data_IF_541241341748
#
_entry.id   IF_541241341748
#
_cell.length_a   1.000
_cell.length_b   1.000
_cell.length_c   1.000
_cell.angle_alpha   90.00
_cell.angle_beta   90.00
_cell.angle_gamma   90.00
#
_symmetry.space_group_name_H-M   'P 1'
#
loop_
_entity.id
_entity.type
_entity.pdbx_description
1 polymer ?
#
# COMPACT_ATOMS: atom_id res chain seq x y z
N UNK A 1 -53.05 -59.91 -23.74
CA UNK A 1 -52.00 -60.16 -24.53
C UNK A 1 -51.20 -60.05 -23.88
N UNK A 2 -50.00 -60.74 -23.73
CA UNK A 2 -48.71 -60.75 -22.54
C UNK A 2 -47.85 -61.33 -24.04
N UNK A 3 -46.60 -60.14 -23.51
CA UNK A 3 -45.17 -60.04 -24.25
C UNK A 3 -44.53 -59.19 -23.06
N UNK A 4 -43.96 -59.69 -21.90
CA UNK A 4 -42.60 -60.79 -21.94
C UNK A 4 -41.73 -59.28 -22.45
N UNK A 5 -41.07 -58.74 -21.32
CA UNK A 5 -39.76 -58.95 -20.71
C UNK A 5 -38.68 -58.89 -21.64
N UNK A 6 -37.41 -58.23 -21.31
CA UNK A 6 -36.04 -58.75 -20.77
C UNK A 6 -35.32 -57.40 -20.49
N UNK A 7 -35.10 -57.11 -19.17
CA UNK A 7 -33.56 -57.59 -18.54
C UNK A 7 -32.71 -56.77 -19.61
N UNK A 8 -31.85 -55.57 -19.22
CA UNK A 8 -30.46 -56.39 -18.02
C UNK A 8 -29.73 -55.19 -17.36
N UNK A 9 -29.00 -55.30 -16.24
CA UNK A 9 -27.37 -55.07 -16.02
C UNK A 9 -27.05 -53.94 -16.81
N UNK A 10 -25.88 -53.14 -15.90
CA UNK A 10 -25.11 -53.30 -14.96
C UNK A 10 -24.14 -52.11 -15.34
N UNK A 11 -23.76 -51.82 -14.16
CA UNK A 11 -22.08 -51.06 -13.94
C UNK A 11 -22.22 -49.70 -14.15
N UNK A 12 -21.75 -49.44 -12.77
CA UNK A 12 -21.18 -48.14 -12.26
C UNK A 12 -19.57 -48.24 -13.14
N UNK A 13 -18.78 -47.35 -13.26
CA UNK A 13 -18.28 -46.55 -12.12
C UNK A 13 -17.79 -45.17 -12.08
N UNK A 14 -17.69 -44.10 -11.97
CA UNK A 14 -16.98 -42.91 -11.93
C UNK A 14 -17.13 -40.94 -12.25
N UNK A 15 -16.80 -40.55 -11.61
CA UNK A 15 -15.74 -40.15 -11.09
C UNK A 15 -16.23 -39.68 -9.69
N UNK A 16 -15.70 -40.38 -8.64
CA UNK A 16 -15.45 -39.30 -7.63
C UNK A 16 -14.27 -38.61 -7.63
N UNK A 17 -14.10 -37.08 -7.50
CA UNK A 17 -13.14 -36.50 -7.05
C UNK A 17 -13.01 -35.69 -5.77
N UNK A 18 -12.76 -36.57 -4.24
CA UNK A 18 -12.18 -36.55 -3.21
C UNK A 18 -11.29 -34.99 -3.92
N UNK A 19 -11.89 -33.94 -2.57
CA UNK A 19 -10.49 -33.34 -2.20
C UNK A 19 -9.80 -32.69 -3.08
N UNK A 20 -8.97 -31.67 -3.35
CA UNK A 20 -8.18 -30.47 -2.40
C UNK A 20 -9.33 -29.62 -1.95
N UNK A 21 -9.61 -29.34 -0.60
CA UNK A 21 -9.37 -28.45 0.61
C UNK A 21 -7.77 -28.92 1.01
N UNK A 22 -6.94 -28.47 0.50
CA UNK A 22 -5.73 -27.97 1.10
C UNK A 22 -4.92 -26.86 1.00
N UNK A 23 -4.74 -25.90 1.98
CA UNK A 23 -3.48 -25.34 2.38
C UNK A 23 -3.51 -24.22 1.65
N UNK A 24 -3.54 -22.95 1.76
CA UNK A 24 -3.29 -22.60 3.19
C UNK A 24 -4.01 -21.74 3.64
N UNK A 25 -4.85 -22.39 4.41
CA UNK A 25 -5.36 -21.77 5.59
C UNK A 25 -4.08 -21.74 6.57
N UNK A 26 -3.27 -21.08 6.68
CA UNK A 26 -1.70 -21.33 7.34
C UNK A 26 -0.70 -20.54 7.09
N UNK A 27 -1.07 -19.22 7.01
CA UNK A 27 -0.40 -18.21 7.58
C UNK A 27 -0.93 -17.76 8.85
N UNK A 28 -0.45 -17.68 9.89
CA UNK A 28 -0.86 -17.27 11.18
C UNK A 28 -0.84 -15.82 10.98
N UNK A 29 -2.31 -15.62 10.69
CA UNK A 29 -3.15 -14.23 10.54
C UNK A 29 -2.51 -13.26 11.76
N UNK A 30 -1.40 -12.74 11.27
CA UNK A 30 -1.32 -11.60 12.42
C UNK A 30 -2.71 -10.53 12.72
N UNK A 31 -3.14 -10.93 14.17
CA UNK A 31 -4.66 -10.25 14.11
C UNK A 31 -3.48 -8.57 14.39
N UNK A 32 -3.63 -7.65 12.81
CA UNK A 32 -3.58 -6.68 12.95
C UNK A 32 -4.47 -5.83 13.11
N UNK A 33 -4.73 -5.70 14.07
CA UNK A 33 -5.93 -4.15 14.53
C UNK A 33 -5.06 -3.31 14.74
N UNK A 34 -4.05 -2.87 14.85
CA UNK A 34 -3.07 -2.00 14.17
C UNK A 34 -3.04 -1.37 12.93
N UNK A 35 -3.10 -0.46 12.17
CA UNK A 35 -2.37 -0.34 10.80
C UNK A 35 -1.03 0.10 10.87
N UNK A 36 0.02 -0.48 10.05
CA UNK A 36 1.12 -0.77 10.20
C UNK A 36 2.00 0.55 10.06
N UNK A 37 1.39 1.55 9.22
CA UNK A 37 1.70 2.59 9.11
C UNK A 37 0.72 3.58 10.35
N UNK A 38 1.72 4.62 10.74
CA UNK A 38 0.90 5.48 11.43
C UNK A 38 1.29 6.88 10.92
N UNK A 39 0.75 7.86 10.69
CA UNK A 39 1.34 9.00 9.43
C UNK A 39 0.53 9.88 10.10
N UNK A 40 1.04 11.07 10.76
CA UNK A 40 0.23 12.80 11.48
C UNK A 40 0.77 13.44 9.92
N UNK A 41 -0.60 14.25 9.30
CA UNK A 41 -0.54 15.03 8.62
C UNK A 41 -0.64 16.28 9.49
N UNK A 42 0.11 17.57 9.69
CA UNK A 42 0.21 18.25 9.75
C UNK A 42 -0.75 19.61 8.59
N UNK A 43 -1.54 20.07 8.41
CA UNK A 43 -1.55 21.04 7.52
C UNK A 43 -1.99 22.16 7.54
N UNK A 44 -0.90 22.73 6.61
CA UNK A 44 -0.54 23.99 6.71
C UNK A 44 -1.71 25.00 5.82
N UNK A 45 -0.94 26.14 5.53
CA UNK A 45 -1.86 27.17 4.71
C UNK A 45 -2.27 26.76 3.37
N UNK A 46 -3.88 27.01 3.80
CA UNK A 46 -4.68 26.18 2.31
C UNK A 46 -5.03 24.79 1.54
N UNK A 47 -4.20 23.94 2.66
CA UNK A 47 -4.85 22.78 2.74
C UNK A 47 -5.73 22.40 2.20
N UNK A 48 -6.04 21.70 1.29
CA UNK A 48 -7.79 21.56 0.88
C UNK A 48 -8.19 19.91 1.20
N UNK A 49 -7.07 19.26 1.49
CA UNK A 49 -7.12 17.67 1.97
C UNK A 49 -7.87 16.97 2.93
N UNK A 50 -8.21 15.64 3.33
CA UNK A 50 -8.79 15.29 4.37
C UNK A 50 -7.46 15.03 5.80
N UNK A 51 -7.74 15.26 7.00
CA UNK A 51 -7.74 15.90 7.93
C UNK A 51 -6.83 15.01 9.04
N UNK A 52 -5.76 14.92 9.14
CA UNK A 52 -4.82 14.52 10.56
C UNK A 52 -4.00 12.97 10.49
N UNK A 53 -5.40 11.86 10.25
CA UNK A 53 -4.34 10.56 11.25
C UNK A 53 -4.60 9.84 9.77
N UNK A 54 -3.33 9.51 9.60
CA UNK A 54 -3.57 8.30 8.15
C UNK A 54 -3.09 7.09 8.82
N UNK A 55 -3.71 5.88 8.36
CA UNK A 55 -3.14 4.90 8.99
C UNK A 55 -3.56 3.39 7.85
N UNK A 56 -2.66 3.29 7.61
CA UNK A 56 -2.90 2.05 6.34
C UNK A 56 -1.54 0.84 5.98
N UNK A 57 -1.85 0.08 5.24
CA UNK A 57 -1.72 -1.28 5.47
C UNK A 57 0.22 -1.25 4.52
N UNK A 58 1.14 -0.80 4.98
CA UNK A 58 2.23 -0.88 3.72
C UNK A 58 2.26 -1.76 2.74
N UNK A 59 2.76 -2.03 1.35
CA UNK A 59 3.18 -2.88 0.31
C UNK A 59 4.58 -2.11 -0.03
N UNK A 60 5.62 -3.00 -0.27
CA UNK A 60 6.87 -2.34 -1.06
C UNK A 60 6.81 -3.53 -2.43
N UNK A 61 7.42 -2.93 -3.07
CA UNK A 61 8.00 -3.50 -4.62
C UNK A 61 9.59 -2.97 -4.97
N UNK A 62 10.25 -3.64 -5.40
CA UNK A 62 11.27 -3.36 -6.25
C UNK A 62 11.31 -3.24 -7.63
N UNK A 63 11.33 -2.12 -8.21
CA UNK A 63 10.89 -1.53 -9.75
C UNK A 63 12.29 -1.08 -10.13
N UNK A 64 12.88 -1.12 -11.00
CA UNK A 64 14.43 -0.66 -11.48
C UNK A 64 15.14 0.04 -10.92
N UNK A 65 15.89 -0.83 -10.01
CA UNK A 65 16.34 -0.72 -8.78
C UNK A 65 16.27 0.29 -7.94
N UNK A 66 15.01 0.57 -7.59
CA UNK A 66 14.23 1.62 -6.81
C UNK A 66 13.35 1.00 -6.37
N UNK A 67 13.25 0.85 -4.61
CA UNK A 67 12.31 0.21 -3.51
C UNK A 67 10.83 1.38 -3.20
N UNK A 68 9.59 1.32 -3.50
CA UNK A 68 8.82 1.65 -3.49
C UNK A 68 8.04 1.09 -2.83
N UNK A 69 7.52 1.95 -1.85
CA UNK A 69 6.39 2.01 -0.34
C UNK A 69 5.18 2.70 -0.73
N UNK A 70 4.30 1.68 -0.69
CA UNK A 70 2.62 2.68 -0.94
C UNK A 70 2.09 2.34 0.40
N UNK A 71 1.64 3.17 0.94
CA UNK A 71 0.42 3.28 2.02
C UNK A 71 -1.15 3.63 1.48
N UNK A 72 -1.97 2.99 1.88
CA UNK A 72 -2.98 2.77 1.32
C UNK A 72 -3.94 2.77 2.89
N UNK A 73 -4.90 3.90 2.25
CA UNK A 73 -6.38 4.14 3.75
C UNK A 73 -7.63 4.54 2.53
N UNK A 74 -8.37 3.55 2.62
CA UNK A 74 -9.48 4.24 1.38
C UNK A 74 -9.01 4.50 -0.31
N UNK A 75 -9.31 5.91 -0.25
CA UNK A 75 -9.17 6.45 -1.44
C UNK A 75 -7.70 7.83 -1.43
N UNK A 76 -6.94 7.29 -0.69
CA UNK A 76 -5.92 7.95 0.04
C UNK A 76 -4.55 6.90 0.11
N UNK A 77 -3.74 7.39 -0.86
CA UNK A 77 -2.37 6.95 -1.34
C UNK A 77 -1.24 7.86 -0.42
N UNK A 78 -0.47 7.05 0.29
CA UNK A 78 1.11 7.49 0.12
C UNK A 78 1.81 6.91 -0.60
N UNK A 79 2.55 7.37 -1.22
CA UNK A 79 3.70 6.88 -1.90
C UNK A 79 5.24 7.13 -1.75
N UNK A 80 6.24 6.34 -1.37
CA UNK A 80 7.75 6.58 -0.85
C UNK A 80 8.82 6.24 -2.12
N UNK A 81 9.23 6.40 -2.95
CA UNK A 81 10.56 5.86 -3.70
C UNK A 81 12.24 6.35 -2.61
N UNK A 82 12.29 5.07 -2.90
CA UNK A 82 13.86 5.34 -1.89
C UNK A 82 14.96 5.01 -3.10
N UNK A 83 15.88 5.00 -3.87
CA UNK A 83 17.05 5.36 -4.95
C UNK A 83 17.65 3.82 -4.69
N UNK A 84 16.79 3.08 -4.17
CA UNK A 84 18.06 1.54 -3.90
C UNK A 84 16.89 0.69 -3.69
N UNK A 85 17.32 -0.35 -4.57
CA UNK A 85 16.53 -1.74 -4.25
C UNK A 85 16.91 -2.14 -2.68
N UNK A 86 17.71 -2.18 -2.26
CA UNK A 86 18.32 -3.22 -0.97
C UNK A 86 18.47 -1.80 -0.12
N UNK A 87 17.46 -0.86 0.57
CA UNK A 87 18.22 -0.35 1.81
C UNK A 87 18.88 -0.93 2.78
N UNK A 88 19.84 0.25 3.17
CA UNK A 88 20.22 -0.34 4.64
C UNK A 88 19.83 0.21 5.89
N UNK A 89 20.37 -0.70 7.00
CA UNK A 89 19.78 0.13 8.20
C UNK A 89 20.60 1.34 8.63
N UNK A 90 19.92 2.67 9.28
CA UNK A 90 20.44 3.86 9.42
C UNK A 90 20.79 4.46 8.19
N UNK A 91 20.31 3.97 6.70
CA UNK A 91 19.93 4.96 5.53
C UNK A 91 19.08 5.60 6.17
N UNK A 92 19.26 7.15 5.70
CA UNK A 92 18.85 8.45 5.23
C UNK A 92 18.50 9.12 3.88
N UNK A 93 17.38 9.16 3.69
CA UNK A 93 17.48 9.80 2.51
C UNK A 93 16.49 11.20 2.46
N UNK A 94 16.83 12.44 2.04
CA UNK A 94 16.15 13.71 1.82
C UNK A 94 15.11 13.63 0.63
N UNK A 95 13.89 13.84 0.60
CA UNK A 95 12.75 14.12 -0.44
C UNK A 95 13.35 15.22 -0.91
N UNK A 96 13.25 14.71 -2.38
CA UNK A 96 13.22 15.70 -3.51
C UNK A 96 14.81 15.65 -3.92
N UNK A 97 15.64 14.76 -3.62
CA UNK A 97 16.68 15.05 -3.67
C UNK A 97 17.45 13.00 -4.29
N UNK A 98 18.25 13.17 -5.35
CA UNK A 98 19.03 11.99 -5.55
C UNK A 98 17.92 10.36 -5.61
N UNK A 99 16.93 10.82 -6.48
CA UNK A 99 16.13 10.23 -7.00
C UNK A 99 14.72 9.67 -5.80
N UNK A 100 14.81 10.27 -4.23
CA UNK A 100 14.18 9.70 -3.66
C UNK A 100 12.92 10.78 -3.44
N UNK A 101 11.88 10.54 -3.73
CA UNK A 101 10.12 10.93 -3.99
C UNK A 101 9.24 10.16 -2.71
N UNK A 102 8.56 11.28 -2.56
CA UNK A 102 7.04 10.77 -1.62
C UNK A 102 5.87 11.86 -2.55
N UNK A 103 5.00 11.15 -2.66
CA UNK A 103 4.29 11.79 -3.20
C UNK A 103 2.68 11.41 -2.12
N UNK A 104 1.43 12.38 -1.73
CA UNK A 104 0.51 11.41 -1.31
C UNK A 104 -1.20 11.99 -2.14
N UNK A 105 -1.85 11.33 -2.24
CA UNK A 105 -3.03 11.46 -3.56
C UNK A 105 -4.06 10.66 -2.89
N UNK A 106 -5.45 12.20 -2.84
CA UNK A 106 -6.89 11.75 -2.68
C UNK A 106 -7.29 11.47 -3.83
N UNK A 107 -8.07 10.01 -3.78
CA UNK A 107 -8.67 10.32 -5.37
C UNK A 107 -10.33 10.66 -5.15
N UNK A 108 -10.80 11.49 -5.90
CA UNK A 108 -11.80 12.10 -6.25
C UNK A 108 -12.95 10.85 -6.01
N UNK A 109 -14.35 10.52 -5.49
CA UNK A 109 -15.19 9.45 -5.79
C UNK A 109 -16.46 10.16 -6.47
N UNK A 110 -16.20 11.67 -6.93
CA UNK A 110 -17.16 12.28 -7.40
C UNK A 110 -16.24 12.31 -9.52
N UNK A 111 -17.20 11.44 -10.38
CA UNK A 111 -16.70 12.25 -11.87
C UNK A 111 -16.90 12.99 -12.19
N UNK A 112 -16.79 13.69 -13.04
CA UNK A 112 -15.21 13.59 -13.48
C UNK A 112 -14.06 14.68 -13.02
N UNK A 113 -14.18 14.89 -11.30
CA UNK A 113 -13.49 15.59 -10.80
C UNK A 113 -11.89 14.97 -10.80
N UNK A 114 -10.94 15.22 -11.10
CA UNK A 114 -9.42 14.81 -10.81
C UNK A 114 -9.57 14.70 -9.36
N UNK A 115 -8.16 13.73 -9.06
CA UNK A 115 -6.91 13.20 -8.00
C UNK A 115 -6.79 14.68 -7.54
N UNK A 116 -6.85 14.87 -6.24
CA UNK A 116 -5.81 15.84 -5.31
C UNK A 116 -4.44 15.30 -4.91
N UNK A 117 -3.53 16.01 -5.81
CA UNK A 117 -2.14 15.04 -5.52
C UNK A 117 -1.26 16.19 -4.87
N UNK A 118 -0.28 15.55 -3.94
CA UNK A 118 0.86 16.56 -3.70
C UNK A 118 2.08 15.92 -3.60
N UNK A 119 2.80 16.03 -4.39
CA UNK A 119 4.76 15.79 -4.25
C UNK A 119 5.29 16.64 -2.92
N UNK A 120 6.02 15.66 -2.60
CA UNK A 120 7.00 16.01 -1.53
C UNK A 120 8.16 16.78 -1.75
N UNK A 121 8.60 17.73 -0.79
CA UNK A 121 9.25 19.22 -1.55
C UNK A 121 10.40 19.15 -0.32
N UNK A 122 10.69 18.08 0.48
CA UNK A 122 12.13 18.46 1.30
C UNK A 122 11.18 17.47 2.88
N UNK A 123 12.18 17.25 3.52
CA UNK A 123 12.40 16.42 5.32
C UNK A 123 13.12 15.26 5.14
N UNK A 124 13.18 13.87 5.73
CA UNK A 124 13.90 12.77 5.73
C UNK A 124 13.43 11.77 5.56
N UNK A 125 13.53 10.60 5.10
CA UNK A 125 13.11 9.06 5.79
C UNK A 125 14.44 8.70 5.47
N UNK A 126 14.25 8.30 7.40
CA UNK A 126 14.86 7.16 8.21
C UNK A 126 14.86 5.75 7.83
N UNK A 127 15.85 4.94 7.54
CA UNK A 127 15.62 3.75 7.61
C UNK A 127 16.43 2.95 8.49
N UNK A 128 14.76 2.17 9.22
CA UNK A 128 15.58 1.18 10.00
C UNK A 128 15.20 -0.45 10.14
N UNK A 129 16.06 -1.12 10.53
CA UNK A 129 15.68 -2.81 10.53
C UNK A 129 15.85 -3.00 11.53
N UNK A 130 14.49 -3.87 12.13
CA UNK A 130 14.50 -5.07 13.37
C UNK A 130 14.45 -6.18 12.92
N UNK A 131 15.08 -7.12 13.66
CA UNK A 131 15.51 -8.69 12.29
C UNK A 131 15.71 -8.47 11.28
N UNK A 132 14.21 -8.87 10.31
CA UNK A 132 14.08 -8.66 9.46
C UNK A 132 12.62 -7.97 9.09
N UNK A 133 12.82 -7.10 9.30
CA UNK A 133 11.70 -6.39 9.20
C UNK A 133 12.01 -4.77 9.06
N UNK A 134 11.35 -3.74 7.83
CA UNK A 134 11.64 -2.51 7.18
C UNK A 134 11.31 -1.99 7.79
N UNK A 135 11.22 -0.80 8.57
CA UNK A 135 10.85 0.69 9.37
C UNK A 135 11.28 1.63 8.55
N UNK A 136 9.87 2.58 7.97
CA UNK A 136 10.85 4.02 7.67
C UNK A 136 10.29 5.18 8.76
N UNK A 137 11.15 6.15 8.79
CA UNK A 137 10.33 7.09 9.27
C UNK A 137 10.24 8.28 9.05
N UNK A 138 9.57 9.13 8.72
CA UNK A 138 9.33 9.70 7.88
C UNK A 138 9.55 11.20 8.89
N UNK A 139 10.59 12.06 8.80
CA UNK A 139 10.61 12.92 9.51
C UNK A 139 10.07 14.37 9.31
N UNK A 140 9.54 15.07 9.60
CA UNK A 140 8.63 16.24 9.01
C UNK A 140 8.77 16.45 7.54
N UNK A 141 8.14 15.67 6.75
CA UNK A 141 8.21 15.61 5.27
C UNK A 141 7.33 16.76 4.90
N UNK A 142 7.69 17.59 4.03
CA UNK A 142 6.60 18.55 3.08
C UNK A 142 6.59 18.35 2.00
N UNK A 143 5.06 18.58 1.80
CA UNK A 143 4.04 18.31 0.88
C UNK A 143 3.16 19.40 0.19
N UNK A 144 3.80 19.65 -1.22
CA UNK A 144 2.89 20.52 -2.04
C UNK A 144 2.01 20.29 -3.07
N UNK A 145 0.69 21.35 -3.71
CA UNK A 145 0.16 20.45 -4.25
C UNK A 145 0.91 21.07 -5.58
N UNK A 146 0.79 19.64 -6.41
CA UNK A 146 1.05 19.47 -7.54
C UNK A 146 0.33 20.22 -8.33
N UNK A 147 0.86 20.70 -9.21
CA UNK A 147 0.64 22.50 -10.37
C UNK A 147 0.47 21.43 -11.78
N UNK A 148 0.69 20.01 -11.68
CA UNK A 148 0.78 19.20 -12.96
C UNK A 148 -0.96 19.15 -13.37
N UNK A 149 -1.08 19.28 -14.73
CA UNK A 149 -2.59 19.47 -15.48
C UNK A 149 -3.14 18.60 -14.98
N UNK A 150 -4.47 18.57 -14.42
CA UNK A 150 -5.54 17.96 -14.05
C UNK A 150 -5.31 18.14 -12.65
N UNK A 151 -4.62 18.24 -11.67
CA UNK A 151 -4.41 17.95 -10.15
C UNK A 151 -5.27 19.03 -9.41
N UNK A 152 -6.37 19.00 -8.40
CA UNK A 152 -7.21 20.05 -7.42
C UNK A 152 -6.82 19.77 -6.46
N UNK A 153 -5.33 19.51 -5.85
CA UNK A 153 -4.70 19.85 -5.01
C UNK A 153 -4.28 21.52 -4.40
N UNK A 154 -4.58 21.94 -3.16
CA UNK A 154 -3.98 23.33 -2.63
C UNK A 154 -3.17 22.73 -1.42
N UNK A 155 -2.77 24.11 -1.36
CA UNK A 155 -2.02 24.49 -0.09
C UNK A 155 -0.66 23.23 0.14
N UNK A 156 -0.49 23.19 0.97
CA UNK A 156 0.64 22.50 2.03
C UNK A 156 0.54 21.78 3.20
N UNK A 157 0.91 20.70 3.83
CA UNK A 157 1.11 20.02 4.66
C UNK A 157 2.55 19.41 5.07
N UNK A 158 2.92 18.62 6.54
CA UNK A 158 3.49 18.03 6.61
C UNK A 158 3.38 16.32 7.03
N UNK A 159 4.41 15.77 7.41
CA UNK A 159 3.69 14.51 7.62
C UNK A 159 5.45 14.30 8.38
N UNK A 160 4.79 13.36 9.89
CA UNK A 160 5.68 13.01 10.64
C UNK A 160 5.16 11.31 10.88
N UNK A 161 5.74 10.49 11.01
CA UNK A 161 5.46 9.14 11.43
C UNK A 161 6.08 8.06 10.86
N UNK A 162 5.51 6.88 11.52
CA UNK A 162 6.50 5.55 11.15
C UNK A 162 5.58 4.64 10.02
N UNK A 163 6.19 4.34 9.20
CA UNK A 163 5.63 2.92 8.35
C UNK A 163 6.26 1.70 8.95
N UNK A 164 5.66 0.91 9.17
CA UNK A 164 6.44 -0.60 9.97
C UNK A 164 6.22 -1.53 9.29
N UNK A 165 6.40 -3.24 9.80
CA UNK A 165 5.89 -4.36 9.08
C UNK A 165 6.10 -4.33 7.79
N UNK A 166 7.19 -3.97 6.66
CA UNK A 166 7.14 -3.57 5.42
C UNK A 166 7.96 -4.88 4.68
N UNK A 167 7.36 -5.56 4.46
CA UNK A 167 7.58 -7.07 3.52
C UNK A 167 7.97 -6.90 2.55
N UNK A 168 9.42 -7.69 1.95
CA UNK A 168 10.05 -7.67 0.93
C UNK A 168 9.53 -9.04 -0.12
#
# INVERSE_FOLDING_TARGET
>A
MRKILHRSNSLLPGLVVLLFAAAGCGGGGRTSTNADAKLTLTAGAGYNGSSVRFSGDPTSSVTNGTTVVLVTQGARTFRIVLPTATPQNNDQFTVGQNGTSASYSEASFSLPVPDRVWNGTGGTVDVQFLRNTLFLTLNDVQFAADSSNGSQAQGTFSVSGTITNIEF
#
